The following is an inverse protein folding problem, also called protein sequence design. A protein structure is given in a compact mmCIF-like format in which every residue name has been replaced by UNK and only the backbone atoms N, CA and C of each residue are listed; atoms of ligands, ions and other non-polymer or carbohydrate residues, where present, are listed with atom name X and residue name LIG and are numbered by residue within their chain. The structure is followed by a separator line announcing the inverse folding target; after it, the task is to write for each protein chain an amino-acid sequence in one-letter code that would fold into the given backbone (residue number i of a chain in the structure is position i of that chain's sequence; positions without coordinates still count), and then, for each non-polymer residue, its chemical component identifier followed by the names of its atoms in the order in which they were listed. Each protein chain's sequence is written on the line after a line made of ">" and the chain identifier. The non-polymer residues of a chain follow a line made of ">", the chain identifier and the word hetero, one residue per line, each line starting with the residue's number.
data_IF_772999634484
#
_entry.id   IF_772999634484
#
_cell.length_a   1.000
_cell.length_b   1.000
_cell.length_c   1.000
_cell.angle_alpha   90.00
_cell.angle_beta   90.00
_cell.angle_gamma   90.00
#
_symmetry.space_group_name_H-M   'P 1'
#
loop_
_entity.id
_entity.type
_entity.pdbx_description
1 polymer ?
#
# COMPACT_ATOMS: atom_id res chain seq x y z
N UNK A 1 9.84 -25.56 3.30
CA UNK A 1 8.72 -24.71 1.98
C UNK A 1 8.83 -23.20 2.44
N UNK A 2 9.94 -22.84 2.02
CA UNK A 2 10.37 -21.36 2.41
C UNK A 2 9.70 -20.26 1.41
N UNK A 3 8.37 -20.35 1.18
CA UNK A 3 7.94 -19.09 0.28
C UNK A 3 7.98 -17.71 0.73
N UNK A 4 9.21 -17.67 0.97
CA UNK A 4 9.52 -16.11 1.16
C UNK A 4 8.94 -15.62 -0.23
N UNK A 5 7.79 -15.00 -0.69
CA UNK A 5 7.23 -14.38 -2.07
C UNK A 5 8.61 -13.43 -2.16
N UNK A 6 8.91 -13.31 -3.47
CA UNK A 6 10.01 -12.51 -3.95
C UNK A 6 9.13 -10.99 -3.71
N UNK A 7 9.79 -10.39 -2.60
CA UNK A 7 9.15 -9.08 -2.77
C UNK A 7 9.62 -8.53 -4.48
N UNK A 8 8.71 -8.08 -5.18
CA UNK A 8 8.83 -7.29 -6.42
C UNK A 8 8.97 -6.15 -5.64
N UNK A 9 9.77 -5.31 -6.41
CA UNK A 9 10.34 -4.02 -6.33
C UNK A 9 9.21 -3.27 -7.17
N UNK A 10 8.98 -2.41 -6.78
CA UNK A 10 7.72 -1.28 -8.14
C UNK A 10 7.93 -0.02 -7.24
N UNK A 11 7.29 0.98 -7.63
CA UNK A 11 7.85 1.97 -8.11
C UNK A 11 5.92 2.74 -8.29
N UNK A 12 5.39 2.93 -7.29
CA UNK A 12 3.97 3.62 -7.22
C UNK A 12 4.29 5.11 -7.71
N UNK A 13 3.39 5.25 -8.62
CA UNK A 13 3.23 6.92 -9.01
C UNK A 13 1.67 7.38 -8.19
N UNK A 14 2.10 8.49 -7.02
CA UNK A 14 1.01 9.03 -6.73
C UNK A 14 0.82 10.81 -7.01
N UNK A 15 -0.39 11.09 -7.33
CA UNK A 15 -0.16 12.72 -7.59
C UNK A 15 0.44 13.51 -6.23
N UNK A 16 1.25 14.66 -6.66
CA UNK A 16 1.50 15.33 -5.69
C UNK A 16 0.58 15.70 -4.17
N UNK A 17 -0.45 15.93 -4.16
CA UNK A 17 -1.69 16.22 -3.45
C UNK A 17 -1.96 15.33 -2.65
N UNK A 18 -1.67 13.50 -3.04
CA UNK A 18 -1.82 12.25 -2.48
C UNK A 18 -0.26 11.90 -1.52
N UNK A 19 0.51 12.32 -2.16
CA UNK A 19 1.95 11.78 -1.94
C UNK A 19 2.24 12.73 -0.64
N UNK A 20 1.89 13.98 -0.56
CA UNK A 20 1.90 14.89 0.87
C UNK A 20 0.99 14.08 1.40
N UNK A 21 -0.11 14.34 1.33
CA UNK A 21 -1.10 13.72 2.92
C UNK A 21 -0.82 12.44 3.25
N UNK A 22 -0.10 11.24 2.18
CA UNK A 22 0.62 9.93 2.97
C UNK A 22 1.28 10.19 3.38
N UNK A 23 2.79 11.28 3.27
CA UNK A 23 4.08 11.54 3.72
C UNK A 23 3.24 12.39 5.20
N UNK A 24 2.07 13.36 5.31
CA UNK A 24 1.63 13.54 6.89
C UNK A 24 1.40 12.44 7.69
N UNK A 25 0.34 11.80 7.13
CA UNK A 25 -0.09 10.74 7.99
C UNK A 25 0.66 9.85 8.63
N UNK A 26 1.15 9.24 7.66
CA UNK A 26 2.78 8.30 7.83
C UNK A 26 3.64 8.78 9.25
N UNK A 27 3.15 10.02 9.33
CA UNK A 27 3.97 10.51 10.21
C UNK A 27 3.39 10.85 11.69
N UNK A 28 2.29 11.45 11.77
CA UNK A 28 1.52 11.36 12.74
C UNK A 28 1.13 9.68 13.42
N UNK A 29 1.31 8.61 12.50
CA UNK A 29 0.57 7.31 12.69
C UNK A 29 1.73 6.86 13.36
N UNK A 30 3.17 7.13 13.20
CA UNK A 30 4.60 5.86 13.39
C UNK A 30 4.62 4.64 12.47
N UNK A 31 3.74 5.32 11.03
CA UNK A 31 3.75 4.32 10.24
C UNK A 31 4.63 4.50 8.62
N UNK A 32 5.38 3.70 7.87
CA UNK A 32 6.09 3.73 7.10
C UNK A 32 5.21 3.86 5.92
N UNK A 33 5.76 4.83 4.63
CA UNK A 33 4.71 4.99 3.95
C UNK A 33 4.24 3.78 2.94
N UNK A 34 5.21 2.84 2.70
CA UNK A 34 5.20 1.34 2.40
C UNK A 34 4.83 0.44 2.90
N UNK A 35 4.75 0.68 4.31
CA UNK A 35 3.18 -0.44 5.16
C UNK A 35 1.98 0.53 4.34
N UNK A 36 1.84 1.28 4.76
CA UNK A 36 0.06 2.19 4.12
C UNK A 36 0.32 1.85 2.62
N UNK A 37 1.06 1.96 1.74
CA UNK A 37 0.85 1.24 0.39
C UNK A 37 0.55 0.37 0.24
N UNK A 38 1.33 -0.67 0.96
CA UNK A 38 1.13 -2.32 0.87
C UNK A 38 -0.50 -2.55 1.41
N UNK A 39 -0.58 -2.01 2.71
CA UNK A 39 -2.08 -1.78 3.30
C UNK A 39 -3.00 -1.34 2.16
N UNK A 40 -2.88 -0.07 1.36
CA UNK A 40 -3.82 0.63 0.57
C UNK A 40 -4.10 -0.55 -0.72
N UNK A 41 -2.90 -1.45 -1.23
CA UNK A 41 -3.37 -2.37 -2.68
C UNK A 41 -3.88 -3.71 -1.93
N UNK A 42 -3.61 -3.85 -0.83
CA UNK A 42 -4.20 -5.49 -0.34
C UNK A 42 -5.55 -4.89 0.43
N UNK A 43 -6.19 -3.62 0.23
CA UNK A 43 -7.61 -3.62 0.81
C UNK A 43 -8.38 -3.66 -0.75
N UNK A 44 -7.58 -2.90 -1.91
CA UNK A 44 -8.44 -3.20 -3.36
C UNK A 44 -8.45 -4.17 -3.68
N UNK A 45 -7.38 -5.13 -3.89
CA UNK A 45 -7.23 -6.37 -4.01
C UNK A 45 -9.26 -7.30 -3.34
N UNK A 46 -8.66 -7.34 -2.10
CA UNK A 46 -9.54 -7.84 -1.37
C UNK A 46 -11.20 -7.51 -1.86
N UNK A 47 -11.21 -5.92 -1.59
CA UNK A 47 -12.65 -5.44 -2.28
C UNK A 47 -13.17 -5.82 -3.61
N UNK A 48 -11.73 -6.05 -4.39
CA UNK A 48 -12.46 -6.94 -6.03
C UNK A 48 -12.34 -8.16 -5.51
N UNK A 49 -11.88 -9.21 -4.67
CA UNK A 49 -11.95 -10.51 -4.75
C UNK A 49 -13.08 -10.51 -3.75
N UNK A 50 -13.94 -10.06 -3.57
CA UNK A 50 -15.19 -10.41 -2.75
C UNK A 50 -16.27 -9.94 -3.71
N UNK A 51 -16.08 -9.03 -4.75
CA UNK A 51 -17.60 -8.26 -5.90
C UNK A 51 -17.25 -9.25 -6.96
N UNK A 52 -16.40 -10.29 -6.70
CA UNK A 52 -16.44 -11.10 -8.35
C UNK A 52 -16.47 -12.73 -7.52
N UNK A 53 -16.81 -12.90 -6.21
CA UNK A 53 -17.14 -13.91 -5.87
C UNK A 53 -18.83 -14.01 -5.74
#
# INVERSE_FOLDING_TARGET
>A
MNSQKRAGQFQLRLTEHLKEKVVELAKDDGISQNAILNQAVAWYVKAREKDVA
#
